data_IF_925036913316
#
_entry.id   IF_925036913316
#
_cell.length_a   1.000
_cell.length_b   1.000
_cell.length_c   1.000
_cell.angle_alpha   90.00
_cell.angle_beta   90.00
_cell.angle_gamma   90.00
#
_symmetry.space_group_name_H-M   'P 1'
#
loop_
_entity.id
_entity.type
_entity.pdbx_description
1 polymer ?
#
# COMPACT_ATOMS: atom_id res chain seq x y z
N UNK A 1 -6.46 19.32 -24.78
CA UNK A 1 -5.34 18.91 -23.61
C UNK A 1 -6.22 18.05 -22.28
N UNK A 2 -8.06 18.72 -22.76
CA UNK A 2 -8.67 18.87 -21.26
C UNK A 2 -8.82 16.96 -21.51
N UNK A 3 -9.60 16.52 -22.70
CA UNK A 3 -10.10 15.21 -23.07
C UNK A 3 -9.28 13.95 -22.17
N UNK A 4 -8.02 13.98 -21.91
CA UNK A 4 -7.19 12.93 -21.76
C UNK A 4 -7.54 13.28 -20.02
N UNK A 5 -7.56 13.84 -19.47
CA UNK A 5 -7.67 13.98 -17.60
C UNK A 5 -9.44 13.29 -17.08
N UNK A 6 -10.21 13.36 -18.38
CA UNK A 6 -11.38 12.53 -17.66
C UNK A 6 -11.15 11.19 -17.98
N UNK A 7 -10.43 10.32 -18.60
CA UNK A 7 -9.97 9.33 -18.51
C UNK A 7 -10.08 8.27 -17.50
N UNK A 8 -10.68 7.81 -17.04
CA UNK A 8 -10.42 7.33 -15.75
C UNK A 8 -8.80 6.06 -15.22
N UNK A 9 -8.91 5.78 -16.66
CA UNK A 9 -7.70 4.69 -16.70
C UNK A 9 -6.73 5.62 -16.93
N UNK A 10 -6.30 6.19 -17.49
CA UNK A 10 -5.31 7.23 -17.70
C UNK A 10 -4.53 8.05 -16.36
N UNK A 11 -5.97 8.69 -15.75
CA UNK A 11 -5.90 9.38 -14.67
C UNK A 11 -5.58 8.11 -13.29
N UNK A 12 -5.60 7.04 -13.23
CA UNK A 12 -5.36 6.12 -12.54
C UNK A 12 -3.72 5.88 -12.66
N UNK A 13 -3.18 5.52 -14.08
CA UNK A 13 -2.15 5.54 -14.76
C UNK A 13 -1.16 6.40 -14.27
N UNK A 14 -1.98 7.54 -14.15
CA UNK A 14 -0.59 9.00 -13.81
C UNK A 14 -0.29 8.87 -12.69
N UNK A 15 -1.58 8.93 -11.61
CA UNK A 15 -1.00 8.24 -9.59
C UNK A 15 -0.57 7.78 -9.80
N UNK A 16 -0.76 6.46 -10.12
CA UNK A 16 0.34 5.29 -10.14
C UNK A 16 2.14 5.97 -10.21
N UNK A 17 2.27 6.40 -12.08
CA UNK A 17 3.81 6.71 -11.87
C UNK A 17 3.90 8.41 -11.03
N UNK A 18 3.43 8.80 -10.83
CA UNK A 18 3.84 9.59 -10.04
C UNK A 18 4.10 9.34 -8.42
N UNK A 19 3.50 8.53 -7.73
CA UNK A 19 3.78 7.91 -6.59
C UNK A 19 4.78 6.48 -6.72
N UNK A 20 4.82 6.07 -7.97
CA UNK A 20 6.05 5.10 -7.78
C UNK A 20 7.24 6.06 -8.23
N UNK A 21 7.54 7.46 -9.16
CA UNK A 21 8.41 8.07 -8.92
C UNK A 21 9.27 8.67 -7.85
N UNK A 22 7.83 9.18 -7.69
CA UNK A 22 8.66 9.72 -5.84
C UNK A 22 8.85 8.78 -4.85
N UNK A 23 8.28 6.99 -4.66
CA UNK A 23 8.84 6.12 -3.79
C UNK A 23 10.52 6.39 -4.58
N UNK A 24 10.71 6.36 -5.72
CA UNK A 24 12.17 6.48 -6.20
C UNK A 24 13.36 7.49 -5.37
N UNK A 25 12.57 8.47 -5.45
CA UNK A 25 13.03 9.90 -4.87
C UNK A 25 13.36 9.08 -2.99
N UNK A 26 12.22 8.55 -2.69
CA UNK A 26 12.44 8.12 -1.04
C UNK A 26 13.44 6.88 -0.70
N UNK A 27 14.10 6.85 -2.19
CA UNK A 27 14.71 5.58 -1.98
C UNK A 27 13.93 3.84 -1.75
N UNK A 28 12.84 3.80 -2.33
CA UNK A 28 12.54 2.39 -2.81
C UNK A 28 13.00 2.40 -4.37
N UNK A 29 13.21 1.03 -4.31
CA UNK A 29 13.47 -0.10 -5.67
C UNK A 29 12.38 -0.51 -5.97
N UNK A 30 12.89 -1.07 -7.28
CA UNK A 30 11.56 -1.60 -8.02
C UNK A 30 11.75 -3.25 -7.07
N UNK A 31 10.76 -3.72 -6.78
CA UNK A 31 10.72 -4.77 -6.25
C UNK A 31 10.92 -6.07 -7.51
N UNK A 32 10.60 -5.67 -8.56
CA UNK A 32 11.11 -7.01 -9.73
C UNK A 32 12.76 -6.93 -9.68
N UNK A 33 13.24 -8.16 -9.74
CA UNK A 33 15.09 -8.58 -10.21
C UNK A 33 16.31 -8.46 -8.63
N UNK A 34 15.75 -7.78 -7.72
CA UNK A 34 16.60 -7.16 -6.74
C UNK A 34 16.48 -8.72 -5.63
N UNK A 35 15.50 -9.21 -5.63
CA UNK A 35 15.53 -10.14 -4.49
C UNK A 35 14.24 -11.30 -4.77
N UNK A 36 14.99 -12.99 -4.38
CA UNK A 36 14.38 -13.86 -4.69
C UNK A 36 13.37 -14.45 -3.75
N UNK A 37 12.65 -13.47 -2.73
CA UNK A 37 12.07 -14.04 -2.31
C UNK A 37 10.85 -13.58 -2.23
N UNK A 38 10.04 -12.57 -2.84
CA UNK A 38 8.60 -12.59 -3.48
C UNK A 38 8.58 -12.98 -4.97
N UNK A 39 7.89 -14.56 -4.84
CA UNK A 39 7.42 -14.68 -6.27
C UNK A 39 5.70 -14.52 -6.33
N UNK A 40 5.04 -14.55 -5.34
CA UNK A 40 3.11 -14.02 -5.35
C UNK A 40 3.12 -12.73 -4.88
N UNK A 41 4.02 -11.99 -4.03
CA UNK A 41 3.61 -10.88 -3.72
C UNK A 41 4.56 -9.63 -4.41
N UNK A 42 5.05 -10.30 -5.45
CA UNK A 42 6.01 -9.44 -6.51
C UNK A 42 4.76 -9.33 -7.46
N UNK A 43 3.88 -8.12 -7.42
CA UNK A 43 2.64 -7.56 -8.05
C UNK A 43 2.19 -6.21 -7.28
N UNK A 44 1.60 -5.14 -8.11
CA UNK A 44 1.53 -3.70 -8.00
C UNK A 44 0.56 -4.09 -7.07
N UNK A 45 -0.16 -5.24 -6.35
CA UNK A 45 -1.24 -5.38 -5.31
C UNK A 45 -0.39 -4.71 -3.84
N UNK A 46 0.69 -5.23 -3.81
CA UNK A 46 1.54 -5.13 -2.44
C UNK A 46 2.59 -3.81 -2.67
N UNK A 47 2.91 -3.37 -3.87
CA UNK A 47 3.74 -2.27 -4.00
C UNK A 47 3.49 -1.43 -5.51
N UNK A 48 3.56 -0.24 -5.04
CA UNK A 48 3.71 0.66 -6.25
C UNK A 48 4.58 0.39 -7.78
N UNK A 49 6.09 0.08 -6.64
CA UNK A 49 6.95 -0.08 -7.15
C UNK A 49 7.51 -1.74 -8.33
N UNK A 50 6.41 -2.58 -7.85
CA UNK A 50 5.79 -3.68 -9.08
C UNK A 50 5.78 -3.32 -10.51
N UNK A 51 6.47 -3.82 -11.27
CA UNK A 51 6.15 -3.72 -13.41
C UNK A 51 4.95 -5.12 -13.47
N UNK A 52 4.82 -5.96 -12.35
CA UNK A 52 3.70 -6.73 -12.64
C UNK A 52 2.45 -6.30 -12.06
N UNK A 53 1.91 -5.99 -12.91
CA UNK A 53 0.28 -6.13 -12.80
C UNK A 53 -0.76 -7.21 -11.67
N UNK A 54 -0.97 -6.93 -10.75
CA UNK A 54 -1.74 -7.54 -10.28
C UNK A 54 -3.15 -7.74 -11.04
N UNK A 55 -3.23 -8.79 -11.60
CA UNK A 55 -4.00 -9.47 -12.76
C UNK A 55 -5.67 -9.80 -11.91
N UNK A 56 -6.18 -9.32 -12.70
CA UNK A 56 -7.73 -9.51 -12.17
C UNK A 56 -8.59 -8.78 -10.88
N UNK A 57 -8.65 -7.53 -10.82
CA UNK A 57 -9.34 -6.88 -10.15
C UNK A 57 -10.39 -5.72 -11.10
N UNK A 58 -11.98 -5.79 -10.75
CA UNK A 58 -12.40 -4.97 -11.79
C UNK A 58 -12.36 -3.40 -11.85
N UNK A 59 -12.65 -3.02 -13.05
CA UNK A 59 -12.17 -1.62 -13.77
C UNK A 59 -12.27 -0.92 -12.88
N UNK A 60 -13.26 -0.62 -11.85
CA UNK A 60 -13.16 0.08 -10.88
C UNK A 60 -12.64 -0.05 -9.63
N UNK A 61 -12.57 -1.37 -9.19
CA UNK A 61 -11.05 -1.46 -8.26
C UNK A 61 -9.87 -1.03 -8.33
N UNK A 62 -9.52 -1.66 -9.51
CA UNK A 62 -8.12 -1.15 -10.30
C UNK A 62 -7.99 0.16 -10.28
N UNK A 63 -9.03 0.78 -10.89
CA UNK A 63 -8.23 2.82 -10.44
C UNK A 63 -8.32 3.10 -8.92
N UNK A 64 -9.18 2.57 -8.18
CA UNK A 64 -8.92 3.18 -6.61
C UNK A 64 -7.47 2.84 -6.47
N UNK A 65 -6.84 1.82 -6.42
CA UNK A 65 -5.61 1.29 -6.20
C UNK A 65 -4.45 2.14 -6.37
N UNK A 66 -4.09 2.79 -7.61
CA UNK A 66 -3.55 3.08 -8.34
C UNK A 66 -3.12 4.68 -7.63
N UNK A 67 -4.33 4.87 -6.86
CA UNK A 67 -3.65 6.57 -6.43
C UNK A 67 -3.13 6.29 -4.87
N UNK A 68 -2.69 5.39 -4.37
CA UNK A 68 -2.10 5.56 -3.02
C UNK A 68 -1.45 4.46 -3.08
N UNK A 69 0.24 4.79 -2.15
CA UNK A 69 0.81 3.61 -1.25
C UNK A 69 0.19 2.50 -0.78
N UNK A 70 0.87 0.57 -1.25
CA UNK A 70 0.44 -0.31 -0.71
C UNK A 70 1.47 -0.97 0.19
N UNK A 71 1.06 -1.81 0.95
CA UNK A 71 1.47 -2.24 2.43
C UNK A 71 2.81 -2.43 2.10
N UNK A 72 3.64 -2.80 1.28
CA UNK A 72 5.03 -3.17 1.37
C UNK A 72 5.32 -1.47 0.90
N UNK A 73 5.15 -0.40 0.30
CA UNK A 73 5.67 0.66 0.38
C UNK A 73 5.79 1.11 1.52
N UNK A 74 4.25 1.27 2.61
CA UNK A 74 4.60 1.70 3.77
C UNK A 74 5.56 0.76 5.15
N UNK A 75 5.51 -0.77 4.57
CA UNK A 75 6.17 -1.21 5.49
C UNK A 75 7.73 -0.89 4.97
N UNK A 76 8.57 -0.44 3.73
CA UNK A 76 9.46 0.06 3.99
C UNK A 76 9.64 1.36 4.02
N UNK A 77 8.56 2.50 3.93
CA UNK A 77 9.26 3.82 4.40
C UNK A 77 9.03 3.65 6.07
N UNK A 78 8.46 3.09 6.68
CA UNK A 78 8.46 2.66 8.16
C UNK A 78 9.84 2.22 8.89
N UNK A 79 10.21 1.61 8.21
CA UNK A 79 11.64 0.25 8.35
C UNK A 79 12.83 1.62 8.32
N UNK A 80 12.74 2.88 6.99
CA UNK A 80 13.45 3.09 6.62
C UNK A 80 13.19 4.62 7.59
N UNK A 81 12.43 4.95 7.58
CA UNK A 81 12.21 6.34 8.13
C UNK A 81 11.27 6.64 9.34
N UNK A 82 10.94 5.16 10.22
CA UNK A 82 10.32 5.24 11.17
C UNK A 82 8.87 5.98 10.93
N UNK A 83 7.81 5.21 12.44
CA UNK A 83 6.34 5.87 12.35
C UNK A 83 6.15 6.73 12.23
N UNK A 84 5.37 7.67 11.95
CA UNK A 84 5.28 9.22 12.52
C UNK A 84 4.91 8.69 14.26
N UNK A 85 5.30 9.26 15.11
CA UNK A 85 4.95 9.37 16.53
C UNK A 85 3.09 10.00 16.64
N UNK A 86 2.93 11.36 15.79
CA UNK A 86 1.53 11.23 16.18
C UNK A 86 0.88 10.82 15.55
N UNK A 87 0.70 9.78 14.68
CA UNK A 87 -0.08 8.50 14.34
C UNK A 87 -0.68 7.81 15.18
N UNK A 88 -2.14 7.61 15.18
CA UNK A 88 -2.86 7.05 16.34
C UNK A 88 -1.59 7.03 17.63
N UNK A 89 -1.72 7.74 18.35
CA UNK A 89 -1.02 8.19 19.64
C UNK A 89 -1.79 7.90 20.42
N UNK A 90 -3.23 7.42 20.58
CA UNK A 90 -4.07 7.18 20.95
C UNK A 90 -4.03 5.88 22.41
N UNK A 91 -4.96 5.44 22.55
CA UNK A 91 -4.74 3.58 22.90
C UNK A 91 -5.92 3.61 21.56
N UNK A 92 -5.62 2.68 21.11
CA UNK A 92 -6.04 1.66 19.77
C UNK A 92 -5.84 0.35 20.58
N UNK A 93 -7.23 -0.11 19.59
CA UNK A 93 -7.47 -1.97 19.96
C UNK A 93 -7.35 -2.15 18.45
N UNK A 94 -7.21 -2.98 17.66
CA UNK A 94 -6.63 -3.51 16.87
C UNK A 94 -7.05 -5.49 16.82
N UNK A 95 -8.14 -5.61 15.87
CA UNK A 95 -9.01 -6.91 15.73
C UNK A 95 -7.67 -7.12 14.55
N UNK A 96 -8.50 -8.53 14.36
CA UNK A 96 -8.17 -9.14 13.10
C UNK A 96 -8.99 -9.50 12.38
N UNK A 97 -8.52 -9.30 10.77
CA UNK A 97 -9.05 -8.72 9.73
C UNK A 97 -8.72 -9.74 8.17
N UNK A 98 -9.62 -10.20 7.59
CA UNK A 98 -9.40 -10.67 6.07
C UNK A 98 -8.17 -9.40 5.97
N UNK A 99 -7.56 -9.63 4.58
CA UNK A 99 -6.68 -8.40 3.79
C UNK A 99 -7.63 -8.06 2.76
N UNK A 100 -7.45 -7.09 2.84
CA UNK A 100 -8.22 -5.97 1.70
C UNK A 100 -7.50 -5.52 1.01
N UNK A 101 -7.37 -5.76 -0.06
CA UNK A 101 -6.77 -5.19 -1.45
C UNK A 101 -7.23 -3.62 -1.59
N UNK A 102 -7.88 -3.52 -1.19
CA UNK A 102 -8.76 -1.98 -1.60
C UNK A 102 -8.23 -0.67 -0.26
N UNK A 103 -7.30 -1.40 0.95
CA UNK A 103 -6.84 -0.48 1.58
C UNK A 103 -5.61 -0.05 1.51
N UNK A 104 -4.70 0.63 1.62
CA UNK A 104 -3.40 1.10 1.75
C UNK A 104 -2.81 -0.02 2.31
N UNK A 105 -2.75 -0.38 3.45
CA UNK A 105 -2.61 -1.23 4.49
C UNK A 105 -2.86 -2.75 4.41
N UNK A 106 -3.72 -2.87 3.06
CA UNK A 106 -4.39 -4.22 3.48
C UNK A 106 -4.99 -5.08 4.59
N UNK A 107 -5.54 -3.81 5.11
CA UNK A 107 -6.33 -3.57 6.27
C UNK A 107 -5.59 -5.17 7.76
N UNK A 108 -4.43 -5.06 7.01
CA UNK A 108 -3.59 -6.02 7.82
C UNK A 108 -2.45 -5.17 8.83
N UNK A 109 -1.74 -4.72 7.89
CA UNK A 109 -0.64 -3.84 8.45
C UNK A 109 -0.79 -2.41 9.23
N UNK A 110 -0.31 -2.61 10.53
CA UNK A 110 -0.78 -2.06 11.53
C UNK A 110 0.75 -0.96 11.71
N UNK A 111 0.28 0.46 11.82
CA UNK A 111 1.46 1.51 12.05
C UNK A 111 0.96 2.33 13.04
N UNK A 112 1.30 2.79 14.07
CA UNK A 112 0.78 3.22 15.39
C UNK A 112 2.14 3.93 15.90
N UNK A 113 2.11 5.58 16.08
CA UNK A 113 3.18 5.91 16.89
C UNK A 113 2.96 6.08 18.09
N UNK A 114 2.10 5.59 18.93
CA UNK A 114 2.30 5.95 20.63
C UNK A 114 0.99 5.16 20.96
N UNK A 115 0.99 4.80 22.55
CA UNK A 115 -0.03 4.13 23.06
C UNK A 115 0.23 3.51 23.92
N UNK A 116 -0.49 2.59 24.50
CA UNK A 116 -0.72 1.09 24.79
C UNK A 116 -1.65 0.48 24.17
N UNK A 117 -1.26 -0.32 23.25
CA UNK A 117 -2.36 -0.98 22.37
C UNK A 117 -2.46 -2.05 22.40
N UNK A 118 -3.99 -2.35 22.07
CA UNK A 118 -4.55 -3.89 22.37
C UNK A 118 -4.62 -4.57 20.75
N UNK A 119 -3.90 -5.65 20.95
CA UNK A 119 -3.99 -6.58 19.86
C UNK A 119 -5.65 -7.80 20.85
N UNK A 120 -6.63 -7.78 20.27
CA UNK A 120 -8.18 -8.07 20.62
C UNK A 120 -8.73 -9.74 19.53
N UNK A 121 -8.17 -10.44 20.07
CA UNK A 121 -8.19 -11.72 19.88
C UNK A 121 -9.98 -12.34 19.89
N UNK A 122 -11.05 -11.79 20.89
CA UNK A 122 -12.06 -11.89 21.73
C UNK A 122 -13.40 -12.34 20.46
N UNK A 123 -13.03 -12.00 18.78
CA UNK A 123 -13.87 -12.62 18.14
C UNK A 123 -12.94 -13.97 17.19
N UNK A 124 -12.21 -14.25 17.48
CA UNK A 124 -10.94 -15.67 17.09
C UNK A 124 -11.61 -16.64 17.68
N UNK A 125 -11.78 -17.84 16.58
CA UNK A 125 -12.33 -19.11 17.28
C UNK A 125 -11.04 -20.21 16.62
#
# INVERSE_FOLDING_TARGET
MSANLDNPTLKASSYNTNIHEIGHTLQLAHSAGENKGFTYEETSEFTVESYNGAMSLKQGTIVSRYSSLHLFDLATLHYRYGVNPEARKGNDTYGFKDYNATESDGALYIWDGAGIDVFDASNEK
#
